data_IF_117438530582
#
_entry.id   IF_117438530582
#
_cell.length_a   1.000
_cell.length_b   1.000
_cell.length_c   1.000
_cell.angle_alpha   90.00
_cell.angle_beta   90.00
_cell.angle_gamma   90.00
#
_symmetry.space_group_name_H-M   'P 1'
#
loop_
_entity.id
_entity.type
_entity.pdbx_description
1 polymer ?
#
# COMPACT_ATOMS: atom_id res chain seq x y z
N UNK A 1 23.77 1.74 18.71
CA UNK A 1 23.82 2.42 18.04
C UNK A 1 23.58 4.07 17.35
N UNK A 2 23.81 4.61 17.47
CA UNK A 2 23.00 5.92 18.00
C UNK A 2 22.57 6.37 15.98
N UNK A 3 23.11 5.80 15.59
CA UNK A 3 22.38 6.10 14.08
C UNK A 3 21.08 5.17 13.55
N UNK A 4 21.10 3.47 14.24
CA UNK A 4 19.73 2.72 14.36
C UNK A 4 18.99 3.14 15.37
N UNK A 5 19.51 3.84 16.18
CA UNK A 5 18.60 3.92 17.65
C UNK A 5 17.53 5.19 16.99
N UNK A 6 18.06 6.20 15.92
CA UNK A 6 17.25 7.36 15.87
C UNK A 6 16.44 7.25 14.26
N UNK A 7 16.75 5.94 14.07
CA UNK A 7 16.25 5.65 12.28
C UNK A 7 14.50 5.24 12.70
N UNK A 8 14.02 4.86 13.74
CA UNK A 8 12.56 4.57 13.99
C UNK A 8 12.27 5.08 14.61
N UNK A 9 10.69 6.07 14.83
CA UNK A 9 10.14 7.24 15.37
C UNK A 9 8.87 6.71 15.81
N UNK A 10 8.38 6.77 17.06
CA UNK A 10 6.72 7.03 17.36
C UNK A 10 6.00 8.23 17.77
N UNK A 11 5.89 8.86 16.70
CA UNK A 11 4.98 9.80 16.54
C UNK A 11 3.56 9.85 17.04
N UNK A 12 2.95 8.57 17.24
CA UNK A 12 1.68 8.43 17.25
C UNK A 12 1.47 8.19 18.75
N UNK A 13 3.04 7.87 19.39
CA UNK A 13 2.71 7.11 21.14
C UNK A 13 1.80 5.89 21.58
N UNK A 14 1.59 5.44 20.31
CA UNK A 14 0.67 4.34 20.47
C UNK A 14 1.17 2.82 20.93
N UNK A 15 3.07 3.05 20.87
CA UNK A 15 3.63 1.89 21.18
C UNK A 15 3.87 0.65 19.82
N UNK A 16 4.54 -0.19 20.26
CA UNK A 16 4.84 -1.01 19.51
C UNK A 16 4.22 -1.37 18.04
N UNK A 17 4.92 -1.43 16.78
CA UNK A 17 3.62 -1.45 15.89
C UNK A 17 2.95 -0.31 14.94
N UNK A 18 3.42 1.24 15.83
CA UNK A 18 2.64 1.98 15.34
C UNK A 18 3.88 2.76 14.70
N UNK A 19 5.42 2.54 15.01
CA UNK A 19 6.60 3.42 15.05
C UNK A 19 6.65 3.29 12.99
N UNK A 20 7.49 4.02 13.42
CA UNK A 20 7.64 4.86 11.28
C UNK A 20 9.29 4.75 11.13
N UNK A 21 9.58 4.71 10.26
CA UNK A 21 11.02 5.26 9.68
C UNK A 21 11.11 6.77 9.85
N UNK A 22 12.19 6.95 10.10
CA UNK A 22 12.88 8.24 10.38
C UNK A 22 12.33 9.52 8.97
N UNK A 23 12.70 8.41 7.83
CA UNK A 23 12.79 8.53 6.26
C UNK A 23 11.73 9.01 6.03
N UNK A 24 10.56 8.12 5.93
CA UNK A 24 9.61 8.26 5.87
C UNK A 24 8.77 9.67 6.38
N UNK A 25 9.07 9.78 7.65
CA UNK A 25 8.73 11.04 8.92
C UNK A 25 9.01 12.07 7.53
N UNK A 26 9.88 12.17 7.20
CA UNK A 26 10.67 13.57 6.73
C UNK A 26 9.60 13.30 5.27
N UNK A 27 9.44 12.82 5.04
CA UNK A 27 8.46 12.71 3.49
C UNK A 27 7.28 12.97 3.29
N UNK A 28 6.39 12.41 4.80
CA UNK A 28 5.30 12.97 4.87
C UNK A 28 5.34 14.60 5.43
N UNK A 29 6.87 15.00 6.02
CA UNK A 29 6.79 16.58 6.58
C UNK A 29 6.74 17.14 5.14
N UNK A 30 7.68 16.82 4.28
CA UNK A 30 7.96 17.59 3.31
C UNK A 30 6.83 17.65 2.14
N UNK A 31 5.96 16.50 2.25
CA UNK A 31 4.44 16.36 1.46
C UNK A 31 3.66 17.14 2.42
N UNK A 32 3.61 17.71 3.32
CA UNK A 32 2.31 18.66 4.29
C UNK A 32 2.96 19.96 3.46
N UNK A 33 4.64 20.41 3.34
CA UNK A 33 5.19 21.55 3.12
C UNK A 33 5.11 22.06 1.65
N UNK A 34 5.00 20.68 0.42
CA UNK A 34 4.33 21.47 -0.53
C UNK A 34 2.96 21.89 -0.70
N UNK A 35 2.30 21.59 -0.19
CA UNK A 35 0.80 21.71 -0.12
C UNK A 35 0.62 23.18 0.59
N UNK A 36 1.58 23.36 1.20
CA UNK A 36 1.55 24.85 1.97
C UNK A 36 1.95 25.78 1.37
N UNK A 37 3.33 25.60 0.40
CA UNK A 37 3.62 26.42 -0.12
C UNK A 37 3.30 26.28 -1.74
N UNK A 38 2.72 25.52 -2.57
CA UNK A 38 1.91 25.65 -3.45
C UNK A 38 0.88 26.90 -3.76
N UNK A 39 0.74 26.74 -2.36
CA UNK A 39 -0.65 27.99 -2.45
C UNK A 39 -0.80 29.11 -2.53
N UNK A 40 0.55 30.27 -2.56
CA UNK A 40 0.51 31.60 -3.14
C UNK A 40 1.71 31.54 -4.06
N UNK A 41 1.54 31.58 -5.00
CA UNK A 41 2.24 33.11 -6.35
C UNK A 41 3.74 33.46 -6.10
N UNK A 42 3.47 34.91 -6.51
CA UNK A 42 5.01 35.72 -5.81
C UNK A 42 5.36 35.53 -5.03
N UNK A 43 4.77 35.46 -3.86
CA UNK A 43 5.14 34.94 -2.30
C UNK A 43 5.85 34.03 -2.07
N UNK A 44 6.03 32.94 -3.06
CA UNK A 44 6.95 31.90 -2.79
C UNK A 44 8.53 31.97 -2.69
N UNK A 45 8.64 32.73 -1.55
CA UNK A 45 9.80 32.70 -1.04
C UNK A 45 10.83 31.61 -0.04
N UNK A 46 12.21 31.65 -0.25
CA UNK A 46 12.64 30.29 0.64
C UNK A 46 12.53 30.47 2.16
N UNK A 47 12.67 31.89 2.37
CA UNK A 47 12.38 32.35 4.02
C UNK A 47 11.46 32.02 4.39
N UNK A 48 9.63 32.16 3.34
CA UNK A 48 8.54 31.76 3.73
C UNK A 48 8.88 30.42 4.14
N UNK A 49 9.06 29.81 3.28
CA UNK A 49 9.46 28.23 3.05
C UNK A 49 10.06 28.14 4.79
N UNK A 50 11.26 28.84 5.18
CA UNK A 50 11.91 28.70 6.48
C UNK A 50 10.63 28.62 7.29
N UNK A 51 9.77 29.87 7.46
CA UNK A 51 9.00 29.84 8.23
C UNK A 51 7.71 29.24 8.57
N UNK A 52 7.52 28.56 7.14
CA UNK A 52 6.24 27.77 7.50
C UNK A 52 6.48 26.55 8.05
N UNK A 53 7.52 25.70 7.84
CA UNK A 53 8.44 24.72 8.32
C UNK A 53 8.76 24.17 9.52
N UNK A 54 9.04 25.60 10.33
CA UNK A 54 9.29 25.91 11.54
C UNK A 54 8.20 25.55 12.52
N UNK A 55 7.13 26.20 11.98
CA UNK A 55 6.02 26.17 12.76
C UNK A 55 4.76 25.04 11.75
N UNK A 56 5.50 23.67 11.49
CA UNK A 56 4.78 22.80 10.39
C UNK A 56 3.75 22.19 11.35
N UNK A 57 4.06 22.07 12.92
CA UNK A 57 3.69 20.87 14.24
C UNK A 57 2.56 21.67 14.50
N UNK A 58 2.16 22.88 14.55
CA UNK A 58 1.39 23.45 14.78
C UNK A 58 0.19 24.11 14.11
N UNK A 59 0.37 24.34 12.32
CA UNK A 59 -0.34 24.75 11.39
C UNK A 59 -1.24 23.02 11.24
N UNK A 60 -0.40 21.61 11.48
CA UNK A 60 -1.01 20.53 11.72
C UNK A 60 -2.10 20.52 12.61
N UNK A 61 -1.88 20.85 13.80
CA UNK A 61 -3.05 20.99 14.48
C UNK A 61 -3.71 21.88 14.76
N UNK A 62 -3.38 23.12 14.02
CA UNK A 62 -4.56 23.75 13.74
C UNK A 62 -5.11 23.32 12.62
N UNK A 63 -5.02 22.48 11.39
CA UNK A 63 -5.74 22.11 10.20
C UNK A 63 -6.75 21.11 10.80
N UNK A 64 -5.96 20.59 11.69
CA UNK A 64 -6.77 19.12 12.54
C UNK A 64 -8.06 19.85 13.37
N UNK A 65 -7.73 20.63 14.28
CA UNK A 65 -8.98 21.08 14.69
C UNK A 65 -9.90 22.16 13.94
N UNK A 66 -9.95 22.69 13.33
CA UNK A 66 -10.92 23.14 12.26
C UNK A 66 -11.12 22.62 11.27
N UNK A 67 -10.82 21.34 11.12
CA UNK A 67 -10.95 19.82 9.94
C UNK A 67 -11.90 19.09 10.86
N UNK A 68 -11.96 18.90 12.36
CA UNK A 68 -13.00 18.84 13.07
C UNK A 68 -14.11 19.61 13.29
N UNK A 69 -14.02 20.99 13.85
CA UNK A 69 -14.97 21.60 13.98
C UNK A 69 -15.85 22.22 12.92
N UNK A 70 -15.04 21.89 11.41
CA UNK A 70 -16.20 21.83 10.59
C UNK A 70 -16.27 20.46 9.67
N UNK A 71 -16.62 19.63 10.63
CA UNK A 71 -16.83 17.94 10.54
C UNK A 71 -15.96 17.86 8.63
N UNK A 72 -15.26 18.35 8.19
CA UNK A 72 -14.44 17.96 7.50
C UNK A 72 -13.31 17.34 7.61
N UNK A 73 -12.90 16.96 8.97
CA UNK A 73 -11.99 15.58 9.26
C UNK A 73 -12.19 14.28 8.28
N UNK A 74 -11.31 14.22 7.86
CA UNK A 74 -10.92 12.86 7.08
C UNK A 74 -11.85 11.32 7.93
N UNK A 75 -12.82 11.19 7.76
CA UNK A 75 -13.63 10.24 8.64
C UNK A 75 -13.18 8.77 8.56
N UNK A 76 -12.00 8.46 7.55
CA UNK A 76 -11.74 7.16 7.44
C UNK A 76 -10.34 6.65 7.81
N UNK A 77 -10.32 5.96 8.85
CA UNK A 77 -8.91 4.86 9.10
C UNK A 77 -9.50 3.79 8.69
N UNK A 78 -10.86 3.56 8.19
CA UNK A 78 -11.11 1.84 7.70
C UNK A 78 -10.80 2.06 6.30
N UNK A 79 -9.75 1.42 5.65
CA UNK A 79 -9.74 0.72 4.48
C UNK A 79 -10.73 -0.16 4.57
N UNK A 80 -12.21 0.16 4.17
CA UNK A 80 -12.86 -1.05 3.97
C UNK A 80 -12.58 -1.64 2.93
N UNK A 81 -12.09 -3.10 3.35
CA UNK A 81 -11.84 -3.82 2.47
C UNK A 81 -12.69 -4.50 1.53
N UNK A 82 -12.35 -4.16 0.20
CA UNK A 82 -13.54 -4.79 -0.69
C UNK A 82 -14.34 -6.06 -0.95
N UNK A 83 -15.36 -6.14 -0.46
CA UNK A 83 -15.81 -7.36 -1.10
C UNK A 83 -15.60 -8.03 -1.92
N UNK A 84 -14.55 -9.15 -2.48
CA UNK A 84 -13.76 -9.59 -3.78
C UNK A 84 -14.98 -10.64 -4.17
N UNK A 85 -15.51 -11.22 -3.43
CA UNK A 85 -16.63 -12.54 -4.08
C UNK A 85 -16.78 -12.60 -4.80
N UNK A 86 -17.65 -11.29 -5.29
CA UNK A 86 -18.91 -11.64 -6.59
C UNK A 86 -17.37 -11.55 -7.93
N UNK A 87 -16.47 -10.99 -7.48
CA UNK A 87 -15.16 -11.12 -8.50
C UNK A 87 -14.34 -12.33 -8.23
N UNK A 88 -14.38 -13.05 -7.37
CA UNK A 88 -13.96 -14.53 -7.61
C UNK A 88 -14.79 -15.42 -8.07
N UNK A 89 -16.42 -15.27 -7.86
CA UNK A 89 -17.18 -16.00 -8.64
C UNK A 89 -17.58 -15.62 -10.32
N UNK A 90 -16.52 -14.83 -10.63
CA UNK A 90 -16.63 -14.25 -12.22
C UNK A 90 -15.46 -14.78 -12.67
N UNK A 91 -14.33 -15.14 -12.48
CA UNK A 91 -13.46 -15.72 -12.62
C UNK A 91 -13.70 -17.27 -12.65
N UNK A 92 -14.16 -17.54 -11.85
CA UNK A 92 -14.57 -19.06 -11.70
C UNK A 92 -15.29 -19.34 -12.59
N UNK A 93 -16.58 -18.87 -12.92
CA UNK A 93 -17.58 -19.51 -13.81
C UNK A 93 -17.17 -18.94 -15.21
N UNK A 94 -16.02 -17.91 -15.56
CA UNK A 94 -15.31 -18.05 -16.88
C UNK A 94 -14.01 -18.79 -17.35
N UNK A 95 -13.51 -19.53 -16.15
CA UNK A 95 -12.85 -20.58 -15.98
C UNK A 95 -13.10 -21.92 -16.34
N UNK A 96 -14.51 -22.46 -15.72
CA UNK A 96 -15.25 -23.23 -15.90
C UNK A 96 -15.71 -23.31 -17.44
N UNK A 97 -16.45 -22.00 -17.90
CA UNK A 97 -17.32 -21.88 -19.37
C UNK A 97 -15.96 -22.30 -20.42
N UNK A 98 -15.17 -21.67 -20.21
CA UNK A 98 -13.92 -21.94 -21.26
C UNK A 98 -13.44 -23.61 -20.92
N UNK A 99 -13.73 -24.41 -20.13
CA UNK A 99 -13.12 -25.68 -19.77
C UNK A 99 -11.43 -25.33 -19.51
N UNK A 100 -10.66 -24.31 -19.04
CA UNK A 100 -9.61 -24.01 -18.77
C UNK A 100 -8.64 -25.33 -18.03
N UNK A 101 -9.85 -25.69 -17.00
CA UNK A 101 -9.22 -26.70 -15.96
C UNK A 101 -9.38 -28.50 -16.77
N UNK A 102 -9.71 -28.15 -17.89
CA UNK A 102 -10.29 -29.73 -18.40
C UNK A 102 -9.11 -29.69 -19.79
N UNK A 103 -8.44 -30.92 -19.02
CA UNK A 103 -7.31 -31.67 -20.51
C UNK A 103 -7.97 -31.71 -21.44
N UNK A 104 -7.24 -30.85 -22.45
CA UNK A 104 -7.90 -31.59 -24.36
C UNK A 104 -6.46 -31.77 -24.25
N UNK A 105 -6.39 -33.16 -24.91
CA UNK A 105 -5.05 -33.79 -25.71
C UNK A 105 -4.86 -33.54 -27.23
N UNK A 106 -6.14 -32.24 -27.94
CA UNK A 106 -5.60 -31.61 -29.13
C UNK A 106 -6.34 -30.54 -29.15
N UNK A 107 -5.70 -29.57 -28.23
CA UNK A 107 -6.36 -28.04 -28.16
C UNK A 107 -5.21 -27.06 -28.94
N UNK A 108 -6.11 -26.24 -30.08
CA UNK A 108 -5.79 -25.79 -30.78
C UNK A 108 -4.27 -24.67 -30.58
N UNK A 109 -2.56 -25.05 -30.94
CA UNK A 109 -1.79 -24.14 -30.42
C UNK A 109 -1.04 -24.88 -29.37
N UNK A 110 -1.68 -26.20 -29.10
CA UNK A 110 -0.49 -26.87 -28.27
C UNK A 110 1.04 -27.08 -28.70
N UNK A 111 1.24 -27.21 -29.83
CA UNK A 111 2.70 -27.05 -30.26
C UNK A 111 3.71 -26.22 -29.86
N UNK A 112 2.87 -25.21 -29.52
CA UNK A 112 3.95 -23.89 -29.16
C UNK A 112 3.79 -23.97 -27.96
N UNK A 113 3.08 -24.85 -27.16
CA UNK A 113 3.31 -24.70 -25.66
C UNK A 113 4.42 -25.70 -25.16
N UNK A 114 5.35 -24.96 -24.09
CA UNK A 114 6.41 -26.04 -23.78
C UNK A 114 5.55 -26.92 -22.66
N UNK A 115 5.95 -27.85 -22.50
CA UNK A 115 4.87 -29.01 -21.31
C UNK A 115 5.38 -28.40 -20.44
N UNK A 116 4.98 -28.21 -19.52
CA UNK A 116 4.62 -28.03 -18.31
C UNK A 116 4.22 -29.10 -17.46
N UNK A 117 5.54 -30.08 -15.82
CA UNK A 117 5.36 -31.39 -15.31
C UNK A 117 4.23 -30.73 -14.89
N UNK A 118 3.19 -32.06 -14.57
CA UNK A 118 2.40 -32.02 -13.38
C UNK A 118 2.35 -31.94 -11.96
N UNK A 119 2.36 -31.06 -11.37
CA UNK A 119 2.54 -30.29 -9.94
C UNK A 119 2.28 -31.73 -9.21
N UNK A 120 1.34 -31.41 -9.40
CA UNK A 120 0.18 -33.12 -8.48
C UNK A 120 1.01 -34.51 -8.35
N UNK A 121 1.15 -34.60 -9.44
CA UNK A 121 1.98 -35.76 -9.60
C UNK A 121 3.62 -35.88 -9.49
N UNK A 122 4.30 -34.68 -9.85
CA UNK A 122 5.40 -34.48 -9.06
C UNK A 122 5.67 -34.10 -7.88
N UNK A 123 4.63 -33.97 -7.31
CA UNK A 123 4.40 -33.97 -5.24
C UNK A 123 4.29 -35.06 -5.12
N UNK A 124 3.55 -35.84 -5.38
CA UNK A 124 3.12 -36.85 -4.74
C UNK A 124 4.20 -38.56 -4.86
N UNK A 125 5.01 -38.06 -6.17
CA UNK A 125 5.93 -39.08 -6.02
C UNK A 125 7.25 -38.32 -5.26
N UNK A 126 7.40 -36.94 -5.30
CA UNK A 126 8.04 -36.96 -4.31
C UNK A 126 8.35 -37.45 -2.96
N UNK A 127 6.95 -36.89 -2.35
CA UNK A 127 6.51 -37.48 -1.42
C UNK A 127 6.64 -39.03 -1.07
N UNK A 128 6.26 -39.93 -1.52
CA UNK A 128 6.38 -41.04 -1.80
C UNK A 128 8.00 -41.67 -1.75
N UNK A 129 8.89 -40.90 -2.41
CA UNK A 129 10.14 -41.77 -2.79
C UNK A 129 10.98 -40.73 -1.74
N UNK A 130 10.53 -40.23 -0.35
CA UNK A 130 10.60 -39.96 0.69
C UNK A 130 10.49 -40.44 1.93
N UNK A 131 9.37 -41.22 1.84
CA UNK A 131 9.40 -42.48 2.88
C UNK A 131 9.50 -43.51 2.72
#
# INVERSE_FOLDING_TARGET
DIMRDNMIICLSGLGPGHCMPMDLNIEHLIGYLKILLQAKGMSSTWDRLGNISAAIVHLQRVKKKVSEALDTAYRNTGHTTPDTSEMVWRVARKVASESLQSFEHNRANNDRIKLVPDILLTGETKIKSST
#
